data_IF_322470467020
#
_entry.id   IF_322470467020
#
_cell.length_a   1.000
_cell.length_b   1.000
_cell.length_c   1.000
_cell.angle_alpha   90.00
_cell.angle_beta   90.00
_cell.angle_gamma   90.00
#
_symmetry.space_group_name_H-M   'P 1'
#
loop_
_entity.id
_entity.type
_entity.pdbx_description
1 polymer ?
#
# COMPACT_ATOMS: atom_id res chain seq x y z
N UNK A 1 40.84 -23.06 -2.39
CA UNK A 1 38.32 -23.30 -2.25
C UNK A 1 38.04 -21.90 -2.28
N UNK A 2 37.67 -20.99 -3.50
CA UNK A 2 37.18 -19.48 -3.19
C UNK A 2 35.57 -19.80 -2.78
N UNK A 3 35.49 -19.33 -1.59
CA UNK A 3 34.05 -19.10 -1.05
C UNK A 3 34.05 -17.50 -1.31
N UNK A 4 34.02 -17.75 -3.11
CA UNK A 4 33.06 -16.09 -3.33
C UNK A 4 31.92 -15.58 -2.28
N UNK A 5 31.99 -15.08 -1.41
CA UNK A 5 30.98 -14.00 -0.28
C UNK A 5 29.53 -13.50 -1.31
N UNK A 6 28.70 -13.90 -1.99
CA UNK A 6 28.01 -13.01 -2.61
C UNK A 6 27.38 -12.36 -1.45
N UNK A 7 27.61 -10.84 -2.06
CA UNK A 7 27.19 -9.65 -1.18
C UNK A 7 25.53 -9.73 -1.23
N UNK A 8 25.19 -9.53 -0.50
CA UNK A 8 23.24 -9.00 -1.03
C UNK A 8 23.46 -7.41 -1.39
N UNK A 9 23.05 -7.51 -2.42
CA UNK A 9 23.14 -6.19 -3.08
C UNK A 9 22.11 -4.84 -2.36
N UNK A 10 22.40 -3.84 -2.06
CA UNK A 10 22.32 -2.61 -1.10
C UNK A 10 20.82 -2.41 -1.14
N UNK A 11 19.87 -2.98 -0.33
CA UNK A 11 18.28 -2.39 -0.52
C UNK A 11 18.72 -0.78 0.21
N UNK A 12 18.07 0.01 -1.18
CA UNK A 12 18.08 1.48 -1.03
C UNK A 12 17.39 1.14 0.41
N UNK A 13 17.39 2.69 1.46
CA UNK A 13 16.91 2.88 2.58
C UNK A 13 15.20 2.94 2.23
N UNK A 14 14.70 1.86 3.03
CA UNK A 14 13.25 1.46 3.24
C UNK A 14 12.93 2.55 3.97
N UNK A 15 12.45 3.75 3.40
CA UNK A 15 11.69 5.00 3.94
C UNK A 15 10.29 4.80 4.29
N UNK A 16 9.80 5.05 5.13
CA UNK A 16 8.17 4.79 5.87
C UNK A 16 7.52 4.16 4.33
N UNK A 17 6.37 3.17 3.94
CA UNK A 17 5.85 2.80 2.99
C UNK A 17 4.60 3.46 2.71
N UNK A 18 4.45 4.38 1.74
CA UNK A 18 3.77 5.14 1.41
C UNK A 18 2.30 4.80 2.16
N UNK A 19 1.12 5.26 2.40
CA UNK A 19 -0.01 4.77 2.88
C UNK A 19 -1.17 6.14 2.11
N UNK A 20 -2.18 5.48 2.46
CA UNK A 20 -3.64 6.19 2.24
C UNK A 20 -4.40 5.47 3.57
N UNK A 21 -5.56 6.36 4.37
CA UNK A 21 -6.45 6.04 4.86
C UNK A 21 -7.93 6.11 4.24
N UNK A 22 -8.49 4.83 4.63
CA UNK A 22 -9.90 4.19 3.87
C UNK A 22 -10.69 4.29 5.43
N UNK A 23 -11.73 4.75 4.91
CA UNK A 23 -13.29 4.75 5.73
C UNK A 23 -14.39 3.82 4.95
N UNK A 24 -14.17 2.47 5.52
CA UNK A 24 -15.03 1.17 5.24
C UNK A 24 -16.40 1.61 5.90
N UNK A 25 -17.32 1.79 4.65
CA UNK A 25 -18.47 1.97 4.85
C UNK A 25 -19.50 0.87 4.92
N UNK A 26 -18.84 -0.50 4.91
CA UNK A 26 -19.39 -1.36 5.11
C UNK A 26 -19.16 -2.08 6.57
N UNK A 27 -18.40 -1.40 7.17
CA UNK A 27 -18.11 -1.97 9.00
C UNK A 27 -18.13 -0.88 9.67
N UNK A 28 -18.07 0.63 8.89
CA UNK A 28 -17.48 1.57 9.81
C UNK A 28 -16.61 1.88 10.34
N UNK A 29 -14.79 1.35 9.67
CA UNK A 29 -14.00 1.13 10.38
C UNK A 29 -13.15 1.79 9.82
N UNK A 30 -12.13 2.36 10.10
CA UNK A 30 -10.81 3.66 9.78
C UNK A 30 -9.90 2.92 9.48
N UNK A 31 -8.91 2.52 8.54
CA UNK A 31 -8.01 1.41 8.22
C UNK A 31 -6.98 2.26 7.22
N UNK A 32 -5.73 1.98 7.29
CA UNK A 32 -4.36 2.37 6.58
C UNK A 32 -4.35 1.14 5.47
N UNK A 33 -4.51 1.81 3.78
CA UNK A 33 -3.81 0.60 2.67
C UNK A 33 -2.87 1.03 2.21
N UNK A 34 -1.76 0.13 1.78
CA UNK A 34 -0.74 0.59 1.48
C UNK A 34 -0.25 0.56 -0.27
N UNK A 35 0.72 0.98 -0.67
CA UNK A 35 1.18 0.78 -2.07
C UNK A 35 1.43 -0.39 -2.61
N UNK A 36 1.10 -1.20 -2.73
CA UNK A 36 1.53 -2.35 -4.03
C UNK A 36 3.06 -2.63 -4.27
N UNK A 37 3.37 -3.63 -4.21
CA UNK A 37 4.82 -3.87 -4.81
C UNK A 37 5.21 -3.44 -5.98
N UNK A 38 4.36 -3.09 -7.03
CA UNK A 38 4.49 -2.60 -8.18
C UNK A 38 4.35 -1.22 -8.55
N UNK A 39 4.12 -0.42 -7.35
CA UNK A 39 3.46 1.03 -7.40
C UNK A 39 2.90 1.69 -8.66
N UNK A 40 1.89 0.59 -8.44
CA UNK A 40 0.61 0.95 -9.08
C UNK A 40 -0.43 1.37 -8.58
N UNK A 41 -0.58 0.61 -7.48
CA UNK A 41 -1.64 1.04 -6.72
C UNK A 41 -1.95 0.73 -5.55
N UNK A 42 -2.62 1.32 -4.42
CA UNK A 42 -3.17 1.25 -2.59
C UNK A 42 -4.01 0.22 -2.78
N UNK A 43 -3.52 -1.03 -2.55
CA UNK A 43 -4.57 -1.91 -2.20
C UNK A 43 -4.64 -2.63 -0.96
N UNK A 44 -5.59 -2.83 -0.28
CA UNK A 44 -5.82 -3.56 1.16
C UNK A 44 -7.39 -3.94 0.98
N UNK A 45 -7.54 -4.00 2.73
CA UNK A 45 -8.58 -5.07 2.81
C UNK A 45 -9.65 -4.40 4.03
N UNK A 46 -10.90 -4.49 4.38
CA UNK A 46 -11.75 -4.18 5.77
C UNK A 46 -10.67 -5.14 6.53
N UNK A 47 -10.77 -4.71 7.69
CA UNK A 47 -10.36 -5.99 8.82
C UNK A 47 -11.17 -6.42 9.73
N UNK A 48 -12.76 -6.10 9.08
CA UNK A 48 -13.87 -6.79 9.93
C UNK A 48 -14.44 -7.82 8.77
N UNK A 49 -14.54 -7.28 7.31
CA UNK A 49 -15.53 -7.85 6.72
C UNK A 49 -14.75 -8.93 5.39
N UNK A 50 -13.25 -8.56 5.56
CA UNK A 50 -12.39 -8.30 3.88
C UNK A 50 -12.53 -7.89 3.08
N UNK A 51 -13.59 -7.15 2.74
CA UNK A 51 -13.88 -6.13 1.67
C UNK A 51 -12.69 -5.60 0.90
N UNK A 52 -12.30 -6.07 0.01
CA UNK A 52 -11.10 -4.91 -0.94
C UNK A 52 -11.66 -3.79 -1.32
N UNK A 53 -10.24 -2.80 -1.06
CA UNK A 53 -10.23 -2.21 -1.88
C UNK A 53 -8.72 -1.86 -2.53
N UNK A 54 -9.35 -1.03 -3.96
CA UNK A 54 -8.06 -0.56 -4.57
C UNK A 54 -8.29 0.73 -5.33
N UNK A 55 -7.45 1.42 -5.03
CA UNK A 55 -6.81 3.13 -5.64
C UNK A 55 -5.85 2.69 -6.70
N UNK A 56 -6.07 3.11 -7.49
CA UNK A 56 -4.77 2.71 -8.28
C UNK A 56 -4.39 4.05 -8.70
N UNK A 57 -3.10 4.70 -8.99
CA UNK A 57 -1.93 5.69 -9.44
C UNK A 57 -2.77 6.22 -10.85
N UNK A 58 -3.21 7.96 -10.84
CA UNK A 58 -2.73 8.09 -11.45
C UNK A 58 -1.97 9.60 -11.95
N UNK A 59 -1.61 10.04 -12.99
CA UNK A 59 -0.39 11.34 -13.38
C UNK A 59 -1.98 12.42 -12.66
N UNK A 60 -3.36 12.58 -13.25
CA UNK A 60 -4.26 13.43 -13.30
C UNK A 60 -5.01 13.29 -12.30
N UNK A 61 -4.56 11.95 -10.92
CA UNK A 61 -5.38 11.55 -10.00
C UNK A 61 -5.66 12.91 -8.50
N UNK A 62 -6.25 12.25 -7.65
CA UNK A 62 -6.85 13.23 -6.67
C UNK A 62 -5.09 12.83 -6.18
N UNK A 63 -4.91 14.37 -5.57
CA UNK A 63 -4.14 14.34 -4.14
C UNK A 63 -4.57 13.70 -2.54
N UNK A 64 -6.12 13.69 -2.20
CA UNK A 64 -6.58 13.19 -1.73
C UNK A 64 -5.15 12.07 -1.01
N UNK A 65 -5.64 11.72 0.51
CA UNK A 65 -5.24 10.75 1.38
C UNK A 65 -6.09 10.06 2.18
N UNK A 66 -7.13 10.02 1.54
CA UNK A 66 -8.39 10.13 2.84
C UNK A 66 -9.44 9.69 1.46
N UNK A 67 -9.98 8.39 1.29
CA UNK A 67 -10.86 8.13 1.06
C UNK A 67 -12.09 6.82 1.89
N UNK A 68 -13.16 6.63 1.15
CA UNK A 68 -14.09 6.51 1.51
C UNK A 68 -14.38 5.04 0.63
N UNK A 69 -14.65 3.72 0.86
CA UNK A 69 -15.18 2.61 0.29
C UNK A 69 -16.53 2.04 0.94
N UNK A 70 -17.45 2.74 0.03
CA UNK A 70 -18.72 1.69 0.19
C UNK A 70 -19.33 0.36 0.11
#
# INVERSE_FOLDING_TARGET
MDRKDSQPEKGAPRGPKPFIGIQWECCKVYSHIYLNQKNTAYVGWCPRCGKRAQINLSPTGSKSRFFNVS
#
